data_IF_925124050645
#
_entry.id   IF_925124050645
#
_cell.length_a   1.000
_cell.length_b   1.000
_cell.length_c   1.000
_cell.angle_alpha   90.00
_cell.angle_beta   90.00
_cell.angle_gamma   90.00
#
_symmetry.space_group_name_H-M   'P 1'
#
loop_
_entity.id
_entity.type
_entity.pdbx_description
1 polymer ?
#
# COMPACT_ATOMS: atom_id res chain seq x y z
N UNK A 1 4.71 18.55 -15.37
CA UNK A 1 4.49 18.97 -13.70
C UNK A 1 3.15 19.98 -13.71
N UNK A 2 2.83 20.64 -14.29
CA UNK A 2 1.65 21.35 -13.52
C UNK A 2 -0.06 20.62 -14.17
N UNK A 3 0.02 19.66 -14.22
CA UNK A 3 -1.51 19.28 -14.87
C UNK A 3 -2.00 18.49 -13.76
N UNK A 4 -1.53 17.78 -12.82
CA UNK A 4 -2.06 16.81 -12.08
C UNK A 4 -2.21 17.66 -11.07
N UNK A 5 -1.64 19.01 -10.42
CA UNK A 5 -2.01 18.96 -9.12
C UNK A 5 -3.36 19.93 -9.69
N UNK A 6 -3.67 20.60 -10.43
CA UNK A 6 -4.42 21.49 -11.03
C UNK A 6 -6.43 20.45 -10.95
N UNK A 7 -5.87 18.70 -10.95
CA UNK A 7 -6.78 17.83 -10.80
C UNK A 7 -6.93 17.20 -9.04
N UNK A 8 -6.02 17.12 -8.26
CA UNK A 8 -5.70 17.12 -6.90
C UNK A 8 -6.80 18.34 -6.51
N UNK A 9 -6.47 19.61 -6.65
CA UNK A 9 -7.36 20.79 -6.06
C UNK A 9 -8.72 20.77 -6.55
N UNK A 10 -8.71 19.49 -7.15
CA UNK A 10 -10.81 19.68 -7.68
C UNK A 10 -11.78 18.20 -7.38
N UNK A 11 -10.43 17.70 -6.51
CA UNK A 11 -11.52 16.19 -6.11
C UNK A 11 -11.94 16.66 -4.59
N UNK A 12 -13.41 16.87 -4.92
CA UNK A 12 -14.53 17.11 -3.51
C UNK A 12 -13.73 16.20 -2.33
N UNK A 13 -12.91 16.82 -1.72
CA UNK A 13 -13.07 16.00 -0.04
C UNK A 13 -13.49 16.29 0.55
N UNK A 14 -14.39 15.78 1.12
CA UNK A 14 -15.55 15.58 1.77
C UNK A 14 -14.84 16.33 3.25
N UNK A 15 -15.39 18.22 3.06
CA UNK A 15 -15.62 18.18 4.69
C UNK A 15 -16.40 18.30 5.66
N UNK A 16 -16.12 16.39 5.80
CA UNK A 16 -17.51 15.63 6.94
C UNK A 16 -17.17 16.57 7.97
N UNK A 17 -18.18 17.44 8.35
CA UNK A 17 -18.76 17.95 9.47
C UNK A 17 -19.23 16.04 10.48
N UNK A 18 -18.13 15.79 10.90
CA UNK A 18 -18.37 14.16 11.90
C UNK A 18 -18.14 14.74 13.51
N UNK A 19 -19.06 14.41 14.27
CA UNK A 19 -18.58 14.57 15.68
C UNK A 19 -17.20 13.95 16.05
N UNK A 20 -16.27 15.08 15.87
CA UNK A 20 -14.96 14.91 16.39
C UNK A 20 -14.23 13.97 17.67
N UNK A 21 -13.35 13.00 17.49
CA UNK A 21 -13.40 12.57 19.03
C UNK A 21 -11.94 13.22 19.12
N UNK A 22 -12.00 14.28 19.58
CA UNK A 22 -10.98 14.93 20.31
C UNK A 22 -10.23 14.45 21.54
N UNK A 23 -9.82 13.15 21.15
CA UNK A 23 -8.70 12.51 22.06
C UNK A 23 -7.26 13.70 21.96
N UNK A 24 -6.51 14.21 22.74
CA UNK A 24 -5.61 14.86 22.60
C UNK A 24 -4.11 14.26 21.93
N UNK A 25 -4.85 13.20 21.15
CA UNK A 25 -3.43 12.34 20.59
C UNK A 25 -2.82 13.21 19.40
N UNK A 26 -2.22 13.02 18.91
CA UNK A 26 -1.53 14.01 17.51
C UNK A 26 -1.38 12.72 16.92
N UNK A 27 -2.02 12.56 15.74
CA UNK A 27 -1.84 11.33 14.87
C UNK A 27 -1.55 11.96 13.27
N UNK A 28 -0.45 11.74 12.70
CA UNK A 28 0.09 11.88 11.46
C UNK A 28 0.51 10.41 10.73
N UNK A 29 0.19 10.60 9.24
CA UNK A 29 0.48 9.61 8.27
C UNK A 29 1.17 9.98 7.46
N UNK A 30 2.42 9.57 7.38
CA UNK A 30 3.33 9.69 6.13
C UNK A 30 3.28 8.74 5.00
N UNK A 31 2.58 9.61 3.91
CA UNK A 31 1.86 8.84 3.15
C UNK A 31 2.12 9.17 1.99
N UNK A 32 1.51 8.35 0.46
CA UNK A 32 1.06 9.07 -0.56
C UNK A 32 -0.07 8.00 -1.63
N UNK A 33 -0.81 8.85 -2.05
CA UNK A 33 -2.02 8.73 -1.86
C UNK A 33 -1.97 7.61 -3.66
N UNK A 34 -1.33 7.16 -3.92
CA UNK A 34 -0.94 6.45 -4.86
C UNK A 34 -0.08 5.25 -4.92
N UNK A 35 0.07 5.12 -3.41
CA UNK A 35 0.37 3.62 -2.86
C UNK A 35 -0.42 2.65 -2.28
N UNK A 36 -0.44 1.75 -2.52
CA UNK A 36 -1.44 0.93 -2.33
C UNK A 36 -1.12 0.73 -0.67
N UNK A 37 -0.37 0.92 -0.02
CA UNK A 37 0.24 0.63 1.02
C UNK A 37 -0.17 1.60 1.82
N UNK A 38 -0.28 3.06 1.62
CA UNK A 38 -0.76 3.64 2.37
C UNK A 38 -2.77 3.52 1.45
N UNK A 39 -2.86 3.40 0.85
CA UNK A 39 -4.38 3.43 0.50
C UNK A 39 -5.32 2.57 1.98
N UNK A 40 -4.53 1.20 2.09
CA UNK A 40 -5.06 0.17 2.87
C UNK A 40 -4.87 0.82 4.29
N UNK A 41 -4.01 1.84 4.72
CA UNK A 41 -3.89 2.47 6.19
C UNK A 41 -5.01 3.71 6.14
N UNK A 42 -5.18 4.12 4.88
CA UNK A 42 -6.37 5.50 4.61
C UNK A 42 -7.48 5.03 5.07
N UNK A 43 -8.12 4.09 4.22
CA UNK A 43 -9.33 3.24 4.41
C UNK A 43 -9.59 2.90 5.98
N UNK A 44 -8.70 2.12 6.48
CA UNK A 44 -8.84 2.03 8.00
C UNK A 44 -9.20 3.36 8.73
N UNK A 45 -8.11 4.17 9.00
CA UNK A 45 -8.31 5.23 9.69
C UNK A 45 -9.92 6.10 9.07
N UNK A 46 -10.38 5.82 7.70
CA UNK A 46 -11.37 6.69 7.53
C UNK A 46 -12.67 6.09 8.02
N UNK A 47 -12.50 4.45 7.47
CA UNK A 47 -13.59 3.41 8.33
C UNK A 47 -13.76 3.70 9.64
N UNK A 48 -12.88 3.96 10.59
CA UNK A 48 -12.92 3.62 11.78
C UNK A 48 -13.25 5.27 12.71
N UNK A 49 -13.54 5.82 11.50
CA UNK A 49 -13.59 7.80 11.89
C UNK A 49 -12.83 7.85 12.42
N UNK A 50 -10.98 7.44 12.59
CA UNK A 50 -10.21 8.54 13.06
C UNK A 50 -9.53 9.60 12.57
N UNK A 51 -9.78 10.59 13.74
CA UNK A 51 -8.80 12.31 13.02
C UNK A 51 -6.95 12.38 12.59
N UNK A 52 -6.91 12.02 11.91
CA UNK A 52 -5.38 12.34 11.75
C UNK A 52 -4.87 13.45 10.53
N UNK A 53 -3.68 13.63 10.31
CA UNK A 53 -3.23 14.70 9.66
C UNK A 53 -2.28 14.24 8.64
N UNK A 54 -2.92 14.30 7.03
CA UNK A 54 -2.01 13.22 6.37
C UNK A 54 -0.32 14.33 5.94
N UNK A 55 0.84 13.76 5.83
CA UNK A 55 2.07 14.00 5.37
C UNK A 55 2.34 13.48 4.40
N UNK A 56 2.24 14.25 3.18
CA UNK A 56 2.36 13.46 1.77
C UNK A 56 3.82 13.75 1.32
N UNK A 57 4.36 12.41 0.78
CA UNK A 57 5.32 12.38 0.12
C UNK A 57 5.56 12.10 -1.09
N UNK A 58 6.40 12.88 -1.84
CA UNK A 58 6.76 12.94 -3.05
C UNK A 58 7.52 11.77 -3.16
N UNK A 59 7.08 10.81 -3.26
CA UNK A 59 7.85 9.11 -3.89
C UNK A 59 8.13 9.19 -5.05
N UNK A 60 7.62 9.72 -6.08
CA UNK A 60 8.17 10.13 -7.99
C UNK A 60 9.69 10.61 -7.63
N UNK A 61 10.08 11.57 -6.79
CA UNK A 61 11.18 12.16 -6.30
C UNK A 61 12.19 11.53 -5.53
N UNK A 62 12.04 10.48 -4.72
CA UNK A 62 12.56 9.84 -3.70
C UNK A 62 12.53 10.47 -2.15
N UNK A 63 11.39 11.51 -2.35
CA UNK A 63 11.68 11.76 -0.97
C UNK A 63 11.78 10.78 0.42
N UNK A 64 10.88 9.74 -0.03
CA UNK A 64 11.25 8.83 1.17
C UNK A 64 12.52 8.38 1.12
N UNK A 65 13.31 8.70 0.98
CA UNK A 65 15.24 8.63 0.67
C UNK A 65 15.75 10.07 1.49
N UNK A 66 15.00 10.83 1.61
CA UNK A 66 15.65 12.16 2.19
C UNK A 66 16.34 11.60 3.51
N UNK A 67 17.27 12.27 4.17
CA UNK A 67 17.54 12.52 5.30
C UNK A 67 16.66 12.55 6.67
N UNK A 68 15.87 13.79 6.30
CA UNK A 68 14.83 13.48 7.33
C UNK A 68 14.06 12.42 7.24
N UNK A 69 13.24 11.54 6.02
CA UNK A 69 12.49 11.00 6.33
C UNK A 69 13.52 9.65 6.85
N UNK A 70 14.55 9.35 6.67
CA UNK A 70 15.24 8.35 6.65
C UNK A 70 15.64 8.00 8.26
N UNK A 71 15.35 9.25 8.92
CA UNK A 71 15.97 9.27 10.52
C UNK A 71 14.25 9.36 11.20
N UNK A 72 12.93 8.91 10.16
CA UNK A 72 11.85 8.90 10.98
C UNK A 72 11.72 7.36 10.61
N UNK A 73 12.01 6.71 9.67
CA UNK A 73 11.77 4.98 8.89
C UNK A 73 13.19 4.92 7.76
N UNK A 74 14.42 4.09 8.79
CA UNK A 74 15.29 3.75 7.95
C UNK A 74 15.22 3.17 6.98
N UNK A 75 14.04 2.64 6.82
CA UNK A 75 13.81 1.65 5.68
C UNK A 75 13.17 2.40 4.20
N UNK A 76 13.00 3.68 4.42
CA UNK A 76 12.90 4.41 3.34
C UNK A 76 11.83 3.44 2.69
N UNK A 77 10.18 3.74 3.44
CA UNK A 77 9.44 3.20 2.72
C UNK A 77 8.02 3.76 3.59
N UNK A 78 6.97 4.14 2.99
CA UNK A 78 5.65 4.53 3.42
C UNK A 78 4.65 3.62 3.35
N UNK A 79 3.67 3.32 3.80
CA UNK A 79 3.11 4.66 4.92
C UNK A 79 3.62 4.32 6.21
N UNK A 80 4.22 5.08 6.98
CA UNK A 80 4.30 5.65 8.64
C UNK A 80 3.71 6.15 9.61
N UNK A 81 2.67 5.23 10.24
CA UNK A 81 1.99 6.37 11.14
C UNK A 81 2.34 6.94 12.42
N UNK A 82 2.57 7.81 12.80
CA UNK A 82 2.93 8.67 13.97
C UNK A 82 1.85 8.77 14.86
N UNK A 83 1.80 8.34 16.17
CA UNK A 83 0.81 8.86 17.11
C UNK A 83 1.52 9.00 18.26
N UNK A 84 1.51 10.46 18.61
CA UNK A 84 2.39 11.29 19.48
C UNK A 84 3.81 11.27 19.56
N UNK A 85 4.45 10.54 20.04
CA UNK A 85 5.70 9.67 19.93
C UNK A 85 6.05 8.79 19.40
N UNK A 86 5.02 7.48 19.22
CA UNK A 86 5.51 7.00 18.51
C UNK A 86 5.76 6.97 17.03
N UNK A 87 6.25 6.08 16.44
CA UNK A 87 6.54 5.33 15.15
C UNK A 87 6.11 3.93 14.87
N UNK A 88 5.07 4.10 13.98
CA UNK A 88 5.11 3.15 13.52
C UNK A 88 5.05 2.26 11.96
N UNK A 89 5.91 1.98 11.52
CA UNK A 89 6.15 1.67 10.08
C UNK A 89 5.63 0.51 9.81
N UNK A 90 5.46 0.02 8.43
CA UNK A 90 5.09 -1.00 7.85
C UNK A 90 3.29 -0.90 8.22
N UNK A 91 2.48 -0.98 6.73
CA UNK A 91 1.65 -1.08 6.49
C UNK A 91 0.32 -1.81 7.15
N UNK A 92 1.05 -3.68 7.64
CA UNK A 92 0.01 -3.78 8.39
C UNK A 92 0.20 -4.10 9.39
N UNK A 93 1.24 -3.65 10.19
CA UNK A 93 2.00 -3.82 11.38
C UNK A 93 0.80 -2.02 12.01
N UNK A 94 0.74 -1.04 11.25
CA UNK A 94 -0.44 -0.40 11.50
C UNK A 94 -1.69 -0.32 11.10
N UNK A 95 -2.04 -1.55 10.72
CA UNK A 95 -3.75 -1.72 10.50
C UNK A 95 -3.70 -2.30 12.13
N UNK A 96 -3.06 -3.41 12.30
CA UNK A 96 -2.93 -4.34 13.78
C UNK A 96 -2.49 -2.89 15.01
N UNK A 97 -1.99 -2.11 14.78
CA UNK A 97 -1.87 -1.03 15.85
C UNK A 97 -3.59 -0.20 15.86
N UNK A 98 -3.94 0.19 14.94
CA UNK A 98 -4.89 0.38 14.28
C UNK A 98 -6.41 -0.17 15.39
N UNK A 99 -6.55 -1.61 15.44
CA UNK A 99 -7.27 -2.24 15.78
C UNK A 99 -7.22 -2.55 17.08
N UNK A 100 -5.35 -3.03 18.03
CA UNK A 100 -5.72 -3.32 18.94
C UNK A 100 -5.52 -2.15 20.12
N UNK A 101 -5.20 -1.07 20.07
CA UNK A 101 -4.24 -0.22 20.27
C UNK A 101 -4.51 1.35 20.74
N UNK A 102 -4.96 1.77 19.54
CA UNK A 102 -5.39 2.95 19.57
C UNK A 102 -6.22 4.09 20.68
N UNK A 103 -7.60 2.99 20.54
CA UNK A 103 -8.86 3.74 21.58
C UNK A 103 -9.65 2.16 21.31
N UNK A 104 -9.72 1.49 22.18
CA UNK A 104 -10.60 0.15 22.94
C UNK A 104 -12.08 0.92 22.64
N UNK A 105 -12.33 2.42 22.82
CA UNK A 105 -13.81 2.23 22.14
C UNK A 105 -13.97 2.49 20.70
N UNK A 106 -13.16 2.28 19.47
CA UNK A 106 -13.40 2.48 18.46
C UNK A 106 -13.50 1.08 17.83
N UNK A 107 -15.04 0.87 16.95
CA UNK A 107 -15.46 0.39 16.74
C UNK A 107 -14.57 -0.89 15.87
N UNK A 108 -13.97 -2.27 16.53
CA UNK A 108 -13.34 -2.69 15.74
C UNK A 108 -13.72 -2.82 14.24
N UNK A 109 -12.38 -2.78 13.33
CA UNK A 109 -12.30 -3.37 11.54
C UNK A 109 -12.88 -4.86 11.34
N UNK A 110 -12.48 -5.42 12.08
CA UNK A 110 -12.51 -6.83 12.24
C UNK A 110 -13.19 -7.48 13.40
N UNK A 111 -14.39 -8.24 13.30
CA UNK A 111 -15.20 -8.37 13.99
C UNK A 111 -14.20 -10.23 14.37
N UNK A 112 -13.83 -9.48 15.58
CA UNK A 112 -13.00 -10.48 16.45
C UNK A 112 -13.77 -11.49 17.08
N UNK A 113 -14.31 -12.73 16.02
CA UNK A 113 -15.33 -13.98 16.73
C UNK A 113 -14.29 -14.27 17.71
N UNK A 114 -14.41 -14.43 19.00
CA UNK A 114 -13.27 -15.21 19.98
C UNK A 114 -13.34 -16.28 19.32
N UNK A 115 -13.88 -17.05 18.59
CA UNK A 115 -13.63 -18.05 17.80
C UNK A 115 -12.20 -18.16 16.92
N UNK A 116 -11.57 -19.41 17.17
CA UNK A 116 -9.95 -19.25 17.26
C UNK A 116 -10.17 -19.98 15.61
N UNK A 117 -11.11 -20.60 15.29
CA UNK A 117 -11.07 -21.33 13.54
C UNK A 117 -11.35 -19.84 13.12
N UNK A 118 -12.17 -18.94 13.41
CA UNK A 118 -12.52 -17.67 12.42
C UNK A 118 -11.06 -16.86 12.08
N UNK A 119 -10.29 -16.43 13.39
CA UNK A 119 -9.61 -16.07 13.34
C UNK A 119 -8.07 -16.68 12.66
N UNK A 120 -8.15 -17.88 12.72
CA UNK A 120 -7.41 -18.58 11.92
C UNK A 120 -7.24 -18.84 10.33
N UNK A 121 -8.95 -18.60 10.07
CA UNK A 121 -9.12 -18.50 8.96
C UNK A 121 -8.39 -16.94 8.12
N UNK A 122 -8.99 -15.89 8.97
CA UNK A 122 -8.78 -14.67 8.65
C UNK A 122 -7.42 -14.44 8.36
N UNK A 123 -6.33 -14.53 9.18
CA UNK A 123 -4.52 -14.76 9.47
C UNK A 123 -4.39 -15.31 7.86
N UNK A 124 -4.82 -17.22 7.75
CA UNK A 124 -4.95 -17.55 6.42
C UNK A 124 -5.05 -16.52 5.44
N UNK A 125 -6.16 -16.19 4.70
CA UNK A 125 -6.64 -14.94 3.92
C UNK A 125 -5.61 -14.07 3.81
N UNK A 126 -5.08 -13.33 5.04
CA UNK A 126 -3.92 -12.09 4.64
C UNK A 126 -2.93 -12.55 4.51
N UNK A 127 -2.36 -13.52 4.83
CA UNK A 127 -1.04 -14.23 4.53
C UNK A 127 -0.95 -14.46 3.21
N UNK A 128 -2.28 -14.83 2.31
CA UNK A 128 -2.29 -15.57 0.95
C UNK A 128 -2.45 -14.45 -0.33
N UNK A 129 -3.11 -13.31 0.65
CA UNK A 129 -3.36 -11.76 -0.07
C UNK A 129 -2.39 -11.23 -0.08
N UNK A 130 -1.76 -11.12 0.80
CA UNK A 130 -0.25 -10.17 1.26
C UNK A 130 1.22 -10.46 0.66
N UNK A 131 0.84 -12.06 0.46
CA UNK A 131 2.35 -12.53 -0.52
C UNK A 131 2.36 -12.03 -1.99
N UNK A 132 0.81 -11.47 -2.63
CA UNK A 132 1.26 -11.18 -3.93
C UNK A 132 1.49 -10.14 -4.00
N UNK A 133 2.66 -10.41 -4.99
CA UNK A 133 3.66 -8.82 -5.19
C UNK A 133 2.97 -7.93 -6.15
N UNK A 134 2.25 -7.06 -5.43
CA UNK A 134 1.03 -6.27 -5.85
C UNK A 134 1.45 -5.54 -6.98
N UNK A 135 3.32 -4.65 -6.61
CA UNK A 135 4.09 -4.29 -7.21
C UNK A 135 4.22 -4.49 -9.22
N UNK A 136 4.69 -5.99 -9.13
CA UNK A 136 5.15 -6.48 -9.76
C UNK A 136 3.25 -6.64 -10.95
N UNK A 137 2.78 -6.77 -10.63
CA UNK A 137 1.62 -7.44 -11.11
C UNK A 137 1.08 -5.95 -11.72
N UNK A 138 1.02 -4.68 -10.77
CA UNK A 138 0.39 -3.61 -11.46
C UNK A 138 1.56 -3.49 -12.72
N UNK A 139 2.71 -2.82 -12.32
CA UNK A 139 4.12 -2.62 -13.21
C UNK A 139 3.88 -3.67 -14.58
N UNK A 140 3.73 -4.88 -14.54
CA UNK A 140 4.28 -5.80 -15.57
C UNK A 140 2.50 -5.44 -17.07
N UNK A 141 1.97 -4.82 -15.97
CA UNK A 141 0.66 -4.73 -16.32
C UNK A 141 1.16 -3.03 -18.18
N UNK A 142 1.67 -2.87 -17.24
CA UNK A 142 2.33 -1.62 -18.65
C UNK A 142 3.09 -2.12 -19.41
N UNK A 143 3.97 -2.99 -19.24
CA UNK A 143 5.40 -4.08 -20.23
C UNK A 143 4.14 -4.62 -21.08
N UNK A 144 3.25 -5.40 -20.93
CA UNK A 144 2.44 -6.18 -21.65
C UNK A 144 0.93 -5.95 -21.44
N UNK A 145 0.28 -4.48 -22.58
CA UNK A 145 -1.05 -4.39 -22.39
C UNK A 145 -1.60 -5.20 -22.97
N UNK A 146 -1.56 -6.51 -23.37
CA UNK A 146 -2.17 -7.34 -24.30
C UNK A 146 -2.70 -8.37 -23.41
N UNK A 147 -2.18 -8.49 -22.39
CA UNK A 147 -2.78 -9.08 -21.29
C UNK A 147 -3.50 -8.69 -20.42
N UNK A 148 -3.50 -7.46 -20.59
CA UNK A 148 -4.92 -6.51 -19.85
C UNK A 148 -6.15 -6.52 -20.76
N UNK A 149 -6.99 -6.84 -19.43
CA UNK A 149 -8.36 -6.58 -20.60
C UNK A 149 -8.60 -5.44 -20.38
N UNK A 150 -9.50 -4.54 -19.71
CA UNK A 150 -10.10 -3.00 -19.85
C UNK A 150 -9.41 -2.02 -18.83
N UNK A 151 -8.21 -1.35 -19.42
CA UNK A 151 -8.06 -0.29 -18.52
C UNK A 151 -8.30 0.88 -18.19
N UNK A 152 -8.77 1.13 -17.01
CA UNK A 152 -9.31 2.38 -16.29
C UNK A 152 -8.12 3.57 -16.62
N UNK A 153 -8.82 4.39 -16.59
CA UNK A 153 -8.18 5.82 -15.67
C UNK A 153 -7.75 5.94 -14.46
N UNK A 154 -6.18 6.24 -13.96
CA UNK A 154 -5.61 7.11 -14.68
C UNK A 154 -4.47 5.97 -15.58
N UNK A 155 -4.47 4.72 -15.27
CA UNK A 155 -3.41 3.62 -15.56
C UNK A 155 -3.49 3.78 -17.12
N UNK A 156 -3.88 4.34 -17.94
CA UNK A 156 -3.59 4.65 -19.47
C UNK A 156 -2.63 6.03 -20.14
N UNK A 157 -2.80 5.13 -21.42
CA UNK A 157 -1.54 6.80 -22.13
C UNK A 157 -2.18 8.05 -21.68
N UNK A 158 -1.64 9.23 -21.66
CA UNK A 158 0.19 9.21 -21.28
C UNK A 158 0.84 8.62 -20.19
N UNK A 159 -0.23 8.16 -19.14
CA UNK A 159 0.24 8.48 -17.64
C UNK A 159 0.59 6.71 -17.65
N UNK A 160 0.34 5.70 -17.95
CA UNK A 160 1.07 4.91 -18.44
C UNK A 160 2.59 4.87 -18.61
N UNK A 161 2.54 5.08 -19.86
CA UNK A 161 3.98 4.90 -20.11
C UNK A 161 4.95 6.02 -19.50
N UNK A 162 4.52 6.99 -18.79
CA UNK A 162 5.51 8.31 -17.57
C UNK A 162 5.76 7.02 -16.38
N UNK A 163 4.73 6.14 -15.93
CA UNK A 163 4.94 5.17 -14.79
C UNK A 163 5.92 4.27 -15.26
N UNK A 164 5.80 3.34 -16.65
CA UNK A 164 6.63 2.58 -17.01
C UNK A 164 8.44 2.90 -17.23
N UNK A 165 8.36 4.37 -17.58
CA UNK A 165 9.42 4.71 -17.49
C UNK A 165 10.38 5.60 -16.76
N UNK A 166 9.29 5.62 -15.76
CA UNK A 166 10.07 6.04 -14.19
C UNK A 166 10.45 4.93 -13.53
N UNK A 167 9.40 3.71 -13.42
CA UNK A 167 9.87 2.28 -12.90
C UNK A 167 11.64 1.90 -13.56
N UNK A 168 11.66 1.76 -14.57
CA UNK A 168 12.57 1.58 -15.45
C UNK A 168 14.42 2.10 -15.29
N UNK A 169 13.95 3.59 -15.12
CA UNK A 169 15.01 3.99 -14.13
C UNK A 169 15.01 3.78 -12.91
N UNK A 170 13.83 3.20 -12.24
CA UNK A 170 13.83 3.44 -10.44
C UNK A 170 15.39 3.19 -9.74
N UNK A 171 16.03 1.99 -10.16
CA UNK A 171 17.48 1.25 -9.89
C UNK A 171 18.30 1.81 -10.27
N UNK A 172 18.70 2.71 -11.14
CA UNK A 172 19.78 3.79 -11.51
C UNK A 172 19.37 4.59 -10.76
N UNK A 173 18.13 5.36 -10.62
CA UNK A 173 18.07 6.02 -9.38
C UNK A 173 18.38 6.41 -7.94
N UNK A 174 18.27 4.88 -8.05
CA UNK A 174 18.32 3.92 -6.30
C UNK A 174 19.97 4.36 -6.52
N UNK A 175 20.88 3.73 -7.18
CA UNK A 175 22.24 3.62 -7.26
C UNK A 175 22.56 4.82 -6.98
N UNK A 176 22.28 5.98 -7.71
CA UNK A 176 22.66 7.73 -7.56
C UNK A 176 22.31 8.11 -6.25
N UNK A 177 21.30 7.83 -5.80
CA UNK A 177 20.72 8.65 -4.08
C UNK A 177 21.91 7.46 -3.34
N UNK A 178 22.39 6.45 -3.91
CA UNK A 178 23.54 5.44 -2.50
C UNK A 178 24.00 6.21 -2.53
N UNK A 179 24.85 6.97 -3.74
CA UNK A 179 26.15 7.94 -3.74
C UNK A 179 25.85 9.22 -2.78
N UNK A 180 24.91 9.75 -3.16
CA UNK A 180 24.50 10.83 -1.99
C UNK A 180 24.30 10.91 -1.04
N UNK A 181 23.87 9.74 -0.39
CA UNK A 181 23.47 9.14 1.07
C UNK A 181 24.09 8.40 1.58
N UNK A 182 25.44 8.28 2.32
CA UNK A 182 26.45 7.60 2.88
C UNK A 182 25.34 6.74 3.71
N UNK A 183 24.55 7.12 4.72
CA UNK A 183 23.78 6.99 5.51
C UNK A 183 22.94 6.07 5.35
N UNK A 184 22.73 5.72 4.66
CA UNK A 184 21.30 5.04 3.16
C UNK A 184 22.05 4.41 2.49
N UNK A 185 23.14 4.35 2.47
CA UNK A 185 23.69 3.58 1.11
C UNK A 185 23.30 2.01 0.79
N UNK A 186 23.65 1.61 2.25
CA UNK A 186 23.48 0.14 2.10
C UNK A 186 21.84 -0.45 1.79
N UNK A 187 20.87 0.03 2.08
CA UNK A 187 19.12 0.09 2.22
C UNK A 187 18.66 0.70 0.77
N UNK A 188 19.85 1.95 0.36
CA UNK A 188 19.16 2.45 -1.24
C UNK A 188 20.52 1.28 -2.14
N UNK A 189 21.28 0.39 -2.06
CA UNK A 189 21.94 -0.31 -3.22
C UNK A 189 20.74 -1.96 -2.82
N UNK A 190 20.51 -2.49 -1.67
CA UNK A 190 19.85 -3.26 -1.67
C UNK A 190 18.29 -2.87 -2.07
N UNK A 191 17.56 -1.96 -2.20
CA UNK A 191 16.34 -1.37 -3.05
C UNK A 191 16.31 -1.94 -4.31
N UNK A 192 17.58 -1.33 -4.95
CA UNK A 192 18.40 -1.32 -6.83
C UNK A 192 18.34 -2.41 -7.02
N UNK A 193 18.72 -3.44 -6.19
CA UNK A 193 18.51 -4.84 -6.34
C UNK A 193 17.38 -5.40 -6.51
N UNK A 194 16.30 -4.98 -5.83
CA UNK A 194 14.90 -5.41 -5.33
C UNK A 194 14.48 -5.22 -7.17
N UNK A 195 14.67 -3.75 -7.45
CA UNK A 195 14.22 -3.53 -9.31
C UNK A 195 14.65 -3.84 -9.50
N UNK A 196 16.43 -4.69 -10.09
CA UNK A 196 16.75 -5.05 -10.96
C UNK A 196 16.21 -6.21 -11.16
N UNK A 197 15.95 -7.31 -10.39
CA UNK A 197 15.07 -8.33 -9.94
C UNK A 197 13.64 -8.65 -10.67
N UNK A 198 13.14 -6.90 -10.62
CA UNK A 198 11.82 -7.08 -10.35
C UNK A 198 11.65 -6.48 -12.29
N UNK A 199 12.50 -5.91 -12.76
CA UNK A 199 12.76 -5.49 -14.38
C UNK A 199 13.12 -7.05 -14.82
N UNK A 200 13.77 -8.13 -14.40
CA UNK A 200 13.68 -9.23 -15.40
C UNK A 200 12.62 -9.76 -15.31
N UNK A 201 11.74 -10.09 -13.90
CA UNK A 201 10.33 -10.43 -14.27
C UNK A 201 9.69 -9.84 -15.54
N UNK A 202 9.50 -8.52 -15.32
CA UNK A 202 8.61 -7.63 -15.74
C UNK A 202 8.95 -7.88 -17.46
N UNK A 203 10.52 -7.82 -17.86
CA UNK A 203 10.77 -7.73 -19.19
C UNK A 203 10.51 -8.67 -20.28
N UNK A 204 10.08 -10.44 -19.65
CA UNK A 204 9.90 -11.18 -19.85
C UNK A 204 8.59 -11.97 -19.43
N UNK A 205 7.33 -11.92 -20.91
CA UNK A 205 5.65 -11.97 -20.63
C UNK A 205 6.01 -14.10 -20.27
N UNK A 206 7.28 -14.60 -20.28
CA UNK A 206 6.96 -15.72 -19.79
C UNK A 206 6.83 -15.47 -18.38
N UNK A 207 7.59 -15.12 -17.68
CA UNK A 207 7.62 -14.99 -16.27
C UNK A 207 6.65 -14.05 -15.64
N UNK A 208 6.16 -13.00 -16.41
CA UNK A 208 5.09 -11.87 -15.99
C UNK A 208 3.58 -13.33 -15.61
N UNK A 209 3.79 -13.49 -16.83
CA UNK A 209 2.35 -15.29 -17.03
C UNK A 209 2.37 -16.22 -15.61
N UNK A 210 3.81 -16.42 -15.46
CA UNK A 210 3.69 -17.52 -14.51
C UNK A 210 3.70 -16.39 -12.73
N UNK A 211 3.37 -15.19 -13.08
CA UNK A 211 2.90 -14.20 -11.52
C UNK A 211 1.65 -14.14 -12.15
N UNK A 212 1.30 -14.52 -12.66
CA UNK A 212 -0.40 -13.87 -13.54
C UNK A 212 -1.11 -15.33 -12.89
N UNK A 213 -0.45 -16.21 -13.36
CA UNK A 213 -0.98 -17.76 -12.57
C UNK A 213 -0.88 -17.89 -11.40
N UNK A 214 -0.26 -17.46 -10.68
CA UNK A 214 -0.03 -17.62 -8.85
C UNK A 214 -1.00 -16.93 -8.31
N UNK A 215 -1.46 -15.62 -9.20
CA UNK A 215 -2.41 -14.15 -8.76
C UNK A 215 -3.81 -15.96 -9.05
N UNK A 216 -3.84 -16.32 -10.73
CA UNK A 216 -4.88 -16.86 -10.15
C UNK A 216 -5.37 -18.28 -9.45
N UNK A 217 -4.01 -18.79 -9.46
CA UNK A 217 -4.37 -19.83 -8.18
C UNK A 217 -4.71 -19.67 -6.62
N UNK A 218 -3.96 -18.24 -6.11
CA UNK A 218 -4.24 -17.16 -4.79
C UNK A 218 -5.97 -17.13 -4.62
N UNK A 219 -6.47 -16.67 -5.86
CA UNK A 219 -7.91 -15.91 -5.94
C UNK A 219 -8.94 -17.45 -5.87
N UNK A 220 -8.72 -18.65 -6.95
CA UNK A 220 -9.46 -19.88 -7.04
C UNK A 220 -9.98 -20.25 -5.71
N UNK A 221 -7.92 -20.33 -4.63
CA UNK A 221 -8.34 -20.82 -3.56
C UNK A 221 -9.40 -19.80 -2.26
N UNK A 222 -9.25 -18.47 -2.75
CA UNK A 222 -9.92 -17.49 -2.35
C UNK A 222 -11.57 -18.41 -1.97
N UNK A 223 -11.51 -17.95 -3.38
CA UNK A 223 -13.18 -18.48 -4.17
C UNK A 223 -14.06 -19.74 -3.22
N UNK A 224 -13.44 -20.45 -3.62
CA UNK A 224 -12.88 -22.33 -3.05
C UNK A 224 -13.98 -21.98 -1.50
N UNK A 225 -12.67 -21.46 -0.98
CA UNK A 225 -13.06 -20.93 0.40
C UNK A 225 -14.29 -20.42 1.15
N UNK A 226 -14.63 -19.37 -0.09
CA UNK A 226 -15.70 -18.43 0.50
C UNK A 226 -16.92 -19.44 -0.19
N UNK A 227 -17.09 -19.99 -1.12
CA UNK A 227 -18.20 -21.24 -1.40
C UNK A 227 -18.62 -21.59 -0.34
N UNK A 228 -17.68 -22.59 0.48
CA UNK A 228 -17.95 -23.51 1.52
C UNK A 228 -18.59 -22.88 2.70
N UNK A 229 -18.71 -21.87 2.83
CA UNK A 229 -19.40 -20.71 4.07
C UNK A 229 -20.58 -20.46 3.09
N UNK A 230 -21.98 -21.11 3.40
CA UNK A 230 -23.05 -20.87 3.11
C UNK A 230 -24.06 -19.88 3.71
N UNK A 231 -25.10 -19.31 3.29
CA UNK A 231 -25.11 -18.09 3.17
C UNK A 231 -26.07 -17.59 4.98
N UNK A 232 -25.53 -18.75 5.89
CA UNK A 232 -26.40 -18.44 7.27
C UNK A 232 -25.89 -17.53 7.98
N UNK A 233 -25.07 -16.69 7.71
CA UNK A 233 -23.96 -16.29 8.39
C UNK A 233 -24.29 -14.64 8.56
N UNK A 234 -24.92 -14.02 7.12
CA UNK A 234 -25.14 -12.69 7.15
C UNK A 234 -25.60 -11.39 7.74
N UNK A 235 -25.66 -11.95 8.85
CA UNK A 235 -26.80 -11.00 10.07
C UNK A 235 -25.15 -10.47 10.98
N UNK A 236 -23.96 -10.29 10.40
CA UNK A 236 -22.79 -10.31 11.90
C UNK A 236 -21.69 -9.43 11.34
N UNK A 237 -21.81 -9.07 9.74
CA UNK A 237 -20.91 -8.22 9.65
C UNK A 237 -21.15 -7.11 8.02
N UNK A 238 -21.76 -6.02 8.90
CA UNK A 238 -22.13 -4.52 8.55
C UNK A 238 -21.87 -3.72 9.09
#
# INVERSE_FOLDING_TARGET
MHYVQKYLEKLPLPKGSAKSVNSGTNIFLYCNYYSFYSQKVLMALYEKNVEFEPLLLDITKGEQYSSWFLDINPRGEIPVLKVNNDIIPDSTRILDYLEDYLDPKLPPLINVSTDKKVLNDINKFRDLIDALPAGVITVGSFFHPQLCGRPKLPFILPVREVLKCGDLGSSKNLRKLAEENPKARGILLYKAEIQDRKHEILTSEEEYLKVLNIVDHVLAQVEEQLKEQNEGNLHTII
#
